data_IF_811907125237
#
_entry.id   IF_811907125237
#
_cell.length_a   1.000
_cell.length_b   1.000
_cell.length_c   1.000
_cell.angle_alpha   90.00
_cell.angle_beta   90.00
_cell.angle_gamma   90.00
#
_symmetry.space_group_name_H-M   'P 1'
#
loop_
_entity.id
_entity.type
_entity.pdbx_description
1 polymer ?
#
# COMPACT_ATOMS: atom_id res chain seq x y z
N UNK A 1 36.75 15.15 -30.39
CA UNK A 1 35.14 15.08 -29.79
C UNK A 1 34.91 14.73 -28.34
N UNK A 2 33.89 15.51 -27.80
CA UNK A 2 33.89 15.92 -26.79
C UNK A 2 32.23 15.31 -26.05
N UNK A 3 32.64 14.07 -25.35
CA UNK A 3 31.45 13.18 -24.95
C UNK A 3 30.98 14.05 -24.20
N UNK A 4 29.20 13.85 -24.12
CA UNK A 4 28.22 14.12 -22.94
C UNK A 4 26.93 13.09 -22.51
N UNK A 5 27.65 12.60 -21.24
CA UNK A 5 26.47 11.81 -20.69
C UNK A 5 25.18 12.11 -20.43
N UNK A 6 24.38 11.32 -20.91
CA UNK A 6 22.65 11.27 -20.26
C UNK A 6 22.58 10.52 -18.83
N UNK A 7 21.81 11.56 -18.23
CA UNK A 7 21.88 10.81 -16.48
C UNK A 7 20.75 9.95 -16.91
N UNK A 8 20.83 8.88 -16.28
CA UNK A 8 19.47 7.88 -16.02
C UNK A 8 18.75 7.83 -14.40
N UNK A 9 17.69 8.18 -14.48
CA UNK A 9 17.07 8.62 -13.13
C UNK A 9 16.96 7.18 -12.52
N UNK A 10 16.65 7.07 -11.00
CA UNK A 10 16.71 6.08 -10.30
C UNK A 10 14.51 6.70 -9.99
N UNK A 11 14.47 5.62 -10.82
CA UNK A 11 12.25 5.68 -10.82
C UNK A 11 12.02 4.83 -9.33
N UNK A 12 12.87 3.83 -9.15
CA UNK A 12 12.88 3.26 -7.82
C UNK A 12 14.28 2.73 -7.45
N UNK A 13 14.19 3.34 -5.57
CA UNK A 13 15.23 3.08 -5.14
C UNK A 13 14.97 2.71 -3.80
N UNK A 14 15.55 1.21 -3.57
CA UNK A 14 15.42 0.48 -2.30
C UNK A 14 16.86 1.17 -1.27
N UNK A 15 16.30 1.58 -0.06
CA UNK A 15 17.45 1.70 1.21
C UNK A 15 17.47 1.16 1.65
N UNK A 16 17.07 -0.04 2.70
CA UNK A 16 16.71 -0.80 3.13
C UNK A 16 15.81 -2.00 3.55
N UNK A 17 16.42 -2.80 4.30
CA UNK A 17 15.65 -4.12 4.52
C UNK A 17 14.55 -3.38 6.06
N UNK A 18 13.70 -3.87 6.56
CA UNK A 18 12.93 -4.14 7.83
C UNK A 18 12.84 -5.13 8.14
N UNK A 19 12.40 -6.19 7.50
CA UNK A 19 12.07 -7.79 7.62
C UNK A 19 12.46 -8.74 6.27
N UNK A 20 12.82 -9.82 7.01
CA UNK A 20 12.83 -11.24 6.05
C UNK A 20 12.51 -12.14 6.99
N UNK A 21 10.92 -12.43 6.54
CA UNK A 21 10.59 -13.76 7.54
C UNK A 21 9.56 -14.48 6.88
N UNK A 22 9.74 -15.76 7.07
CA UNK A 22 8.78 -16.68 6.77
C UNK A 22 8.18 -16.92 8.43
N UNK A 23 6.52 -16.27 8.18
CA UNK A 23 5.91 -16.38 9.07
C UNK A 23 5.16 -17.80 9.89
N UNK A 24 4.99 -18.11 10.83
CA UNK A 24 5.23 -19.93 11.29
C UNK A 24 3.44 -19.15 11.71
N UNK A 25 2.53 -19.33 10.65
CA UNK A 25 1.15 -19.23 10.53
C UNK A 25 0.46 -20.52 11.19
N UNK A 26 -0.07 -20.56 12.43
CA UNK A 26 -0.50 -21.58 13.44
C UNK A 26 -2.13 -21.32 13.48
N UNK A 27 -2.47 -22.41 13.29
CA UNK A 27 -4.04 -21.96 13.19
C UNK A 27 -4.82 -21.41 14.91
N UNK A 28 -4.34 -21.29 15.19
CA UNK A 28 -4.63 -21.07 16.52
C UNK A 28 -4.27 -19.51 16.57
N UNK A 29 -3.55 -18.71 16.29
CA UNK A 29 -3.57 -17.21 16.03
C UNK A 29 -4.37 -16.58 15.28
N UNK A 30 -5.42 -16.18 15.08
CA UNK A 30 -6.25 -15.30 14.10
C UNK A 30 -5.43 -14.13 13.89
N UNK A 31 -4.51 -13.72 13.07
CA UNK A 31 -3.69 -12.96 13.12
C UNK A 31 -3.91 -11.25 13.61
N UNK A 32 -3.22 -10.80 14.75
CA UNK A 32 -3.25 -9.51 15.21
C UNK A 32 -2.62 -8.73 13.54
N UNK A 33 -3.69 -7.82 13.30
CA UNK A 33 -3.75 -7.05 12.41
C UNK A 33 -2.84 -5.74 12.64
N UNK A 34 -2.11 -5.25 11.67
CA UNK A 34 -0.77 -4.66 11.84
C UNK A 34 -0.83 -3.31 10.75
N UNK A 35 -0.11 -2.23 11.02
CA UNK A 35 0.32 -0.85 10.08
C UNK A 35 1.37 -0.46 10.16
N UNK A 36 2.09 -0.17 9.35
CA UNK A 36 3.42 0.25 9.32
C UNK A 36 3.51 1.41 8.31
N UNK A 37 4.97 2.39 8.32
CA UNK A 37 4.96 3.43 7.91
C UNK A 37 6.00 3.02 6.26
N UNK A 38 6.10 1.32 6.26
CA UNK A 38 6.42 1.30 4.88
C UNK A 38 5.96 0.28 4.49
N UNK A 39 6.36 -0.37 2.64
CA UNK A 39 5.49 -1.00 1.75
C UNK A 39 6.39 -2.22 2.44
N UNK A 40 5.43 -3.53 2.47
CA UNK A 40 5.59 -4.83 2.87
C UNK A 40 5.12 -6.12 1.40
N UNK A 41 6.10 -6.52 1.08
CA UNK A 41 5.72 -7.76 0.08
C UNK A 41 5.16 -9.11 0.55
N UNK A 42 3.83 -9.49 0.35
CA UNK A 42 3.63 -10.47 1.41
C UNK A 42 3.52 -11.85 -0.21
N UNK A 43 4.25 -12.59 -0.29
CA UNK A 43 4.32 -13.95 -1.34
C UNK A 43 3.80 -14.77 -0.86
N UNK A 44 2.65 -15.41 -1.19
CA UNK A 44 2.63 -16.90 -1.19
C UNK A 44 3.05 -17.35 -2.16
N UNK A 45 4.00 -18.45 -1.38
CA UNK A 45 4.75 -19.69 -2.06
C UNK A 45 4.00 -20.82 -1.65
N UNK A 46 3.15 -21.63 -1.03
CA UNK A 46 2.22 -22.47 -1.31
C UNK A 46 1.14 -22.47 -0.94
N UNK A 47 -0.14 -23.11 -0.84
CA UNK A 47 -1.20 -22.95 -0.68
C UNK A 47 -1.68 -21.47 -1.13
N UNK A 48 -3.07 -21.11 -0.19
CA UNK A 48 -3.25 -19.65 -0.29
C UNK A 48 -4.16 -19.13 0.85
N UNK A 49 -3.76 -17.62 1.08
CA UNK A 49 -4.18 -16.93 2.44
C UNK A 49 -5.18 -15.62 1.90
N UNK A 50 -6.49 -16.18 2.82
CA UNK A 50 -7.04 -15.14 3.11
C UNK A 50 -6.73 -14.14 3.47
N UNK A 51 -6.84 -12.49 3.15
CA UNK A 51 -6.80 -11.26 3.83
C UNK A 51 -7.58 -10.51 3.77
N UNK A 52 -7.08 -9.20 4.42
CA UNK A 52 -8.24 -8.07 4.69
C UNK A 52 -7.26 -7.47 4.60
N UNK A 53 -7.54 -5.97 3.85
CA UNK A 53 -6.34 -4.77 3.74
C UNK A 53 -6.96 -3.58 3.08
N UNK A 54 -7.47 -2.52 4.24
CA UNK A 54 -7.83 -1.53 4.44
C UNK A 54 -9.41 -2.09 4.42
N UNK A 55 -10.08 -3.40 4.87
CA UNK A 55 -11.32 -3.52 4.95
C UNK A 55 -11.65 -4.23 3.63
N UNK A 56 -10.90 -4.62 2.49
CA UNK A 56 -11.26 -5.17 1.38
C UNK A 56 -10.60 -6.51 1.79
N UNK A 57 -11.49 -7.40 1.62
CA UNK A 57 -11.28 -9.08 1.51
C UNK A 57 -10.29 -9.18 0.23
N UNK A 58 -9.56 -9.97 0.31
CA UNK A 58 -8.93 -10.63 -0.98
C UNK A 58 -8.41 -12.07 -0.93
N UNK A 59 -7.90 -12.78 -1.31
CA UNK A 59 -7.17 -14.00 -1.50
C UNK A 59 -6.06 -14.15 -2.19
N UNK A 60 -4.91 -14.57 -1.75
CA UNK A 60 -3.72 -14.95 -2.57
C UNK A 60 -3.38 -16.05 -3.05
N UNK A 61 -3.04 -16.55 -3.84
CA UNK A 61 -2.45 -18.17 -4.14
C UNK A 61 -0.91 -18.45 -4.44
N UNK A 62 -0.96 -19.53 -4.06
CA UNK A 62 0.83 -19.91 -4.59
C UNK A 62 1.31 -19.38 -5.72
N UNK A 63 2.08 -18.09 -5.39
CA UNK A 63 2.62 -17.53 -7.00
C UNK A 63 2.43 -16.36 -7.11
N UNK A 64 1.27 -16.05 -5.84
CA UNK A 64 0.56 -14.29 -5.85
C UNK A 64 1.76 -13.93 -4.81
N UNK A 65 1.67 -12.35 -5.09
CA UNK A 65 2.17 -11.17 -4.23
C UNK A 65 1.05 -10.58 -3.79
N UNK A 66 1.58 -10.05 -2.82
CA UNK A 66 0.31 -8.43 -2.16
C UNK A 66 1.82 -7.79 -1.57
N UNK A 67 1.41 -6.71 -2.38
CA UNK A 67 2.46 -5.47 -1.76
C UNK A 67 1.93 -4.40 -0.48
N UNK A 68 1.37 -4.77 0.63
CA UNK A 68 1.44 -3.44 1.25
C UNK A 68 1.60 -2.58 1.24
N UNK A 69 0.90 -1.67 1.24
CA UNK A 69 1.40 0.27 1.07
C UNK A 69 1.68 0.72 1.93
N UNK A 70 1.98 1.84 2.73
CA UNK A 70 2.83 2.49 3.77
C UNK A 70 1.32 3.13 4.33
N UNK A 71 1.21 2.79 5.56
CA UNK A 71 0.03 2.85 6.42
C UNK A 71 -1.45 2.09 6.29
N UNK A 72 -1.35 0.97 5.21
CA UNK A 72 -2.42 -0.13 5.19
C UNK A 72 -2.62 -0.39 6.33
N UNK A 73 -3.54 -0.74 6.62
CA UNK A 73 -4.18 -1.50 7.72
C UNK A 73 -4.43 -3.39 7.28
N UNK A 74 -3.82 -4.50 7.33
CA UNK A 74 -3.58 -5.61 6.74
C UNK A 74 -3.72 -6.39 7.72
N UNK A 75 -4.44 -8.04 7.32
CA UNK A 75 -4.74 -8.79 8.71
C UNK A 75 -4.68 -10.30 7.82
N UNK A 76 -4.29 -11.44 8.38
CA UNK A 76 -3.80 -12.27 7.99
C UNK A 76 -5.07 -13.40 8.58
N UNK A 77 -6.32 -13.53 7.70
CA UNK A 77 -7.10 -14.24 8.51
C UNK A 77 -7.53 -15.62 8.68
N UNK A 78 -7.05 -16.38 8.02
CA UNK A 78 -7.10 -17.75 7.93
C UNK A 78 -6.11 -18.11 7.45
N UNK A 79 -4.64 -18.63 8.35
CA UNK A 79 -3.79 -19.68 7.88
C UNK A 79 -4.62 -20.90 7.66
N UNK A 80 -4.67 -21.22 6.28
CA UNK A 80 -4.56 -22.69 5.29
C UNK A 80 -3.17 -22.88 5.21
N UNK A 81 -3.15 -23.99 5.48
CA UNK A 81 -1.56 -25.19 5.42
C UNK A 81 -0.50 -24.28 3.79
N UNK A 82 0.10 -23.26 4.41
CA UNK A 82 -0.13 -22.31 3.39
C UNK A 82 1.49 -21.52 4.08
N UNK A 83 1.72 -21.51 3.04
CA UNK A 83 3.57 -20.54 3.40
C UNK A 83 3.73 -19.35 2.72
N UNK A 84 4.24 -18.20 3.55
CA UNK A 84 4.29 -16.87 2.80
C UNK A 84 5.57 -17.01 3.31
N UNK A 85 6.24 -15.72 2.42
CA UNK A 85 7.50 -15.05 2.53
C UNK A 85 7.33 -13.27 2.60
N UNK A 86 7.58 -12.66 3.58
CA UNK A 86 7.71 -11.19 3.91
C UNK A 86 8.91 -10.82 3.55
N UNK A 87 8.54 -9.66 3.06
CA UNK A 87 10.04 -8.82 3.21
C UNK A 87 9.54 -7.23 2.99
N UNK A 88 9.71 -6.70 4.33
CA UNK A 88 9.04 -4.92 4.36
C UNK A 88 10.33 -4.38 3.96
N UNK A 89 10.88 -3.31 3.87
CA UNK A 89 11.72 -2.60 2.68
C UNK A 89 11.64 -0.87 2.85
N UNK A 90 12.68 -0.25 2.96
CA UNK A 90 12.34 1.33 2.85
C UNK A 90 12.69 1.55 1.17
N UNK A 91 11.98 2.37 0.47
CA UNK A 91 12.03 2.43 -0.81
C UNK A 91 11.41 3.87 -1.12
N UNK A 92 12.09 4.93 -2.22
CA UNK A 92 11.91 6.25 -2.78
C UNK A 92 11.31 5.28 -4.29
N UNK A 93 9.95 5.58 -4.44
CA UNK A 93 9.29 5.59 -5.44
C UNK A 93 7.72 6.16 -5.72
N UNK A 94 7.91 6.92 -6.67
CA UNK A 94 6.66 7.51 -7.50
C UNK A 94 5.63 6.28 -7.90
N UNK A 95 6.19 5.58 -8.40
CA UNK A 95 5.15 4.68 -8.90
C UNK A 95 4.66 2.99 -8.32
N UNK A 96 5.53 2.77 -7.49
CA UNK A 96 5.02 1.58 -6.57
C UNK A 96 3.09 1.87 -6.34
N UNK A 97 2.62 3.15 -6.01
CA UNK A 97 1.38 3.27 -5.73
C UNK A 97 0.55 2.57 -6.71
N UNK A 98 0.84 2.31 -7.95
CA UNK A 98 0.22 1.54 -9.05
C UNK A 98 -0.20 0.18 -8.63
N UNK A 99 1.04 -0.37 -7.69
CA UNK A 99 0.73 -2.01 -7.33
C UNK A 99 0.34 -2.22 -5.97
N UNK A 100 0.29 -0.95 -5.26
CA UNK A 100 -0.32 -1.72 -4.00
C UNK A 100 -1.46 -2.24 -4.02
N UNK A 101 -1.44 -3.08 -2.50
CA UNK A 101 -2.62 -3.54 -1.79
C UNK A 101 -3.70 -4.19 -3.34
N UNK A 102 -2.81 -5.16 -3.73
CA UNK A 102 -3.72 -5.77 -5.01
C UNK A 102 -3.02 -6.89 -5.17
N UNK A 103 -3.62 -7.81 -5.50
CA UNK A 103 -2.83 -9.54 -5.74
C UNK A 103 -2.19 -8.80 -7.29
N UNK A 104 -0.93 -9.13 -7.39
CA UNK A 104 -0.43 -9.59 -8.04
C UNK A 104 -0.25 -11.06 -8.61
N UNK A 105 -0.05 -11.58 -9.50
CA UNK A 105 0.05 -12.78 -10.04
C UNK A 105 1.63 -12.78 -11.00
N UNK A 106 2.47 -13.28 -10.61
CA UNK A 106 3.92 -13.50 -11.06
C UNK A 106 3.56 -14.82 -11.79
N UNK A 107 4.78 -14.01 -13.63
CA UNK A 107 5.23 -15.40 -14.13
C UNK A 107 6.04 -16.08 -13.20
N UNK A 108 5.97 -17.65 -13.82
CA UNK A 108 6.79 -18.55 -13.07
C UNK A 108 8.65 -18.11 -13.00
N UNK A 109 9.02 -16.76 -13.92
CA UNK A 109 10.33 -16.64 -13.72
C UNK A 109 10.13 -15.46 -12.29
N UNK A 110 8.88 -14.32 -12.19
CA UNK A 110 9.38 -13.80 -11.15
C UNK A 110 9.33 -14.12 -9.91
N UNK A 111 8.09 -15.33 -9.56
CA UNK A 111 8.22 -15.89 -8.44
C UNK A 111 9.10 -16.69 -8.43
N UNK A 112 10.35 -17.37 -9.10
CA UNK A 112 11.57 -17.75 -8.85
C UNK A 112 12.34 -17.08 -8.54
N UNK A 113 12.63 -15.91 -8.90
CA UNK A 113 13.40 -14.64 -9.03
C UNK A 113 13.10 -14.09 -7.07
N UNK A 114 11.81 -13.76 -7.15
CA UNK A 114 11.73 -13.23 -5.79
C UNK A 114 12.18 -14.31 -4.66
N UNK A 115 11.61 -15.72 -4.34
CA UNK A 115 11.90 -16.80 -3.76
C UNK A 115 13.92 -16.88 -3.46
N UNK A 116 14.30 -16.89 -5.25
CA UNK A 116 16.00 -16.50 -4.85
C UNK A 116 16.69 -15.65 -3.97
N UNK A 117 15.55 -13.97 -3.90
CA UNK A 117 16.21 -12.77 -3.45
C UNK A 117 15.61 -12.91 -1.84
N UNK A 118 14.41 -13.72 -1.43
CA UNK A 118 14.30 -14.26 -0.48
C UNK A 118 15.22 -14.87 0.42
N UNK A 119 15.28 -16.04 0.01
CA UNK A 119 16.46 -17.31 0.32
C UNK A 119 17.48 -16.26 0.44
N UNK A 120 18.15 -15.46 -0.15
CA UNK A 120 19.75 -14.75 -0.01
C UNK A 120 19.47 -13.45 1.24
N UNK A 121 18.44 -12.94 1.25
CA UNK A 121 18.21 -11.78 2.41
C UNK A 121 17.76 -12.60 3.88
N UNK A 122 17.35 -13.94 3.65
CA UNK A 122 17.01 -14.54 5.06
C UNK A 122 18.58 -15.26 5.58
N UNK A 123 19.18 -15.42 4.86
CA UNK A 123 20.79 -15.60 4.89
C UNK A 123 21.70 -14.41 5.55
N UNK A 124 21.44 -13.35 4.96
CA UNK A 124 22.54 -12.27 5.34
C UNK A 124 21.70 -11.48 6.43
N UNK A 125 20.38 -11.34 7.06
CA UNK A 125 19.63 -10.65 8.25
C UNK A 125 19.05 -11.63 9.12
N UNK A 126 19.29 -10.72 10.45
CA UNK A 126 19.07 -11.51 11.66
C UNK A 126 18.65 -10.51 12.18
N UNK A 127 17.33 -11.17 12.65
CA UNK A 127 16.49 -10.04 14.32
C UNK A 127 17.54 -9.31 14.84
N UNK A 128 17.01 -8.85 15.22
CA UNK A 128 17.76 -7.44 16.15
C UNK A 128 17.42 -8.33 17.69
N UNK A 129 18.48 -8.14 18.39
CA UNK A 129 18.35 -9.09 20.07
C UNK A 129 17.01 -8.44 21.02
N UNK A 130 16.24 -9.32 21.70
CA UNK A 130 15.24 -8.99 22.10
C UNK A 130 15.15 -7.70 23.28
N UNK A 131 16.21 -7.24 23.74
CA UNK A 131 16.43 -6.17 25.01
C UNK A 131 16.83 -4.81 23.65
N UNK A 132 16.78 -4.71 22.63
CA UNK A 132 17.15 -3.82 21.59
C UNK A 132 15.14 -2.91 21.68
N UNK A 133 15.81 -1.46 22.02
CA UNK A 133 14.37 -0.97 21.93
C UNK A 133 13.95 -0.49 20.77
N UNK A 134 14.54 -0.96 19.52
CA UNK A 134 14.58 -0.08 17.86
C UNK A 134 14.04 -2.12 17.45
N UNK A 135 12.95 -2.05 16.72
CA UNK A 135 12.79 -3.29 15.86
C UNK A 135 13.27 -3.30 14.68
N UNK A 136 13.80 -4.29 13.99
CA UNK A 136 13.78 -4.91 12.69
C UNK A 136 14.53 -5.87 12.81
N UNK A 137 15.88 -5.65 11.25
CA UNK A 137 16.76 -6.94 11.07
C UNK A 137 18.26 -6.15 11.08
N UNK A 138 18.88 -6.94 11.62
CA UNK A 138 20.64 -6.63 10.85
C UNK A 138 21.41 -7.16 10.65
N UNK A 139 22.50 -6.63 9.59
CA UNK A 139 22.94 -7.17 8.71
C UNK A 139 24.11 -8.39 9.82
N UNK A 140 24.19 -10.22 9.53
CA UNK A 140 24.68 -10.69 9.78
C UNK A 140 26.48 -10.77 9.41
N UNK A 141 26.98 -11.29 10.58
CA UNK A 141 28.75 -10.96 10.24
C UNK A 141 28.82 -11.73 9.42
N UNK A 142 30.07 -11.00 8.36
CA UNK A 142 30.84 -11.69 7.11
C UNK A 142 29.82 -11.60 6.13
N UNK A 143 28.45 -10.80 5.92
CA UNK A 143 27.82 -10.68 4.72
C UNK A 143 28.69 -9.29 4.32
N UNK A 144 28.95 -9.20 3.14
CA UNK A 144 29.96 -8.44 1.84
C UNK A 144 28.24 -7.58 1.41
N UNK A 145 28.99 -5.76 1.09
CA UNK A 145 28.48 -5.41 0.65
C UNK A 145 27.75 -5.32 -0.74
N UNK A 146 28.74 -6.42 -1.73
CA UNK A 146 28.35 -6.78 -2.89
C UNK A 146 27.56 -7.23 -2.74
N UNK A 147 26.99 -8.38 -1.88
CA UNK A 147 26.02 -9.18 -1.60
C UNK A 147 24.48 -8.70 -1.35
N UNK A 148 24.43 -7.52 -0.61
CA UNK A 148 23.34 -6.83 -0.20
C UNK A 148 23.10 -5.36 -1.46
N UNK A 149 24.20 -5.29 -2.11
CA UNK A 149 23.60 -4.72 -3.31
C UNK A 149 22.88 -6.08 -4.40
N UNK A 150 23.51 -6.80 -4.52
CA UNK A 150 22.78 -7.77 -5.26
C UNK A 150 21.50 -7.96 -4.86
N UNK A 151 21.13 -8.33 -3.80
CA UNK A 151 19.64 -8.28 -3.23
C UNK A 151 18.91 -7.20 -4.05
N UNK A 152 19.19 -5.71 -3.43
CA UNK A 152 18.59 -4.73 -3.93
C UNK A 152 18.67 -4.02 -5.08
N UNK A 153 19.18 -4.22 -6.12
CA UNK A 153 19.49 -4.54 -7.55
C UNK A 153 18.23 -5.35 -8.03
N UNK A 154 18.26 -6.57 -7.30
CA UNK A 154 17.27 -7.47 -8.21
C UNK A 154 15.69 -7.19 -7.68
N UNK A 155 15.69 -6.78 -6.23
CA UNK A 155 14.60 -6.52 -5.67
C UNK A 155 13.86 -5.29 -6.63
N UNK A 156 15.09 -4.13 -6.80
CA UNK A 156 14.14 -3.40 -7.72
C UNK A 156 14.21 -3.28 -8.99
N UNK A 157 14.82 -4.65 -9.84
CA UNK A 157 14.26 -4.80 -10.73
C UNK A 157 12.72 -5.79 -11.39
N UNK A 158 12.66 -6.53 -10.38
CA UNK A 158 11.66 -7.05 -10.03
C UNK A 158 10.18 -6.33 -9.67
N UNK A 159 10.20 -5.32 -8.58
CA UNK A 159 9.85 -4.03 -8.53
C UNK A 159 9.53 -3.65 -9.85
N UNK A 160 10.10 -2.81 -10.38
CA UNK A 160 9.96 -2.46 -11.46
C UNK A 160 9.34 -3.13 -12.92
N UNK A 161 9.52 -4.27 -12.94
CA UNK A 161 9.10 -5.42 -14.16
C UNK A 161 7.82 -5.23 -13.62
N UNK A 162 6.83 -4.82 -12.12
CA UNK A 162 5.63 -5.52 -11.95
C UNK A 162 5.10 -4.12 -12.31
N UNK A 163 5.32 -3.04 -11.89
CA UNK A 163 5.37 -1.90 -12.61
C UNK A 163 4.85 -1.52 -13.80
N UNK A 164 5.65 -2.14 -14.25
CA UNK A 164 5.77 -1.93 -15.91
C UNK A 164 4.21 -2.91 -16.41
N UNK A 165 4.42 -4.04 -15.78
CA UNK A 165 3.41 -4.71 -15.72
C UNK A 165 2.08 -3.99 -16.05
N UNK A 166 1.67 -4.06 -14.90
CA UNK A 166 1.04 -3.24 -14.12
C UNK A 166 0.41 -1.51 -15.20
N UNK A 167 1.59 -0.82 -15.78
CA UNK A 167 1.32 -0.09 -16.44
C UNK A 167 0.61 -0.08 -17.84
N UNK A 168 1.17 -1.54 -18.54
CA UNK A 168 0.64 -2.06 -19.86
C UNK A 168 -0.86 -2.57 -19.57
N UNK A 169 -0.56 -3.09 -18.11
CA UNK A 169 -2.79 -3.10 -18.04
C UNK A 169 -3.79 -2.40 -18.02
N UNK A 170 -2.98 -1.18 -17.41
CA UNK A 170 -3.41 0.28 -17.50
C UNK A 170 -3.68 1.05 -18.72
N UNK A 171 -2.99 1.00 -19.77
CA UNK A 171 -3.25 1.09 -21.02
C UNK A 171 -4.12 1.61 -21.37
N UNK A 172 -4.78 2.47 -21.20
CA UNK A 172 -6.08 2.72 -21.71
C UNK A 172 -6.92 1.71 -23.24
N UNK A 173 -7.88 0.91 -23.16
CA UNK A 173 -8.17 -0.05 -24.69
C UNK A 173 -8.79 1.16 -25.33
N UNK A 174 -9.11 2.48 -24.74
CA UNK A 174 -9.73 3.07 -25.92
C UNK A 174 -9.39 4.81 -25.57
N UNK A 175 -9.29 5.55 -26.38
CA UNK A 175 -9.16 6.87 -26.16
C UNK A 175 -10.00 7.61 -25.05
N UNK A 176 -11.34 7.05 -24.84
CA UNK A 176 -12.07 7.01 -24.05
C UNK A 176 -11.85 6.41 -22.62
N UNK A 177 -11.26 5.26 -22.13
CA UNK A 177 -10.65 4.93 -20.90
C UNK A 177 -9.68 6.08 -20.78
N UNK A 178 -8.78 6.42 -21.30
CA UNK A 178 -7.66 7.45 -20.68
C UNK A 178 -8.10 8.77 -20.84
N UNK A 179 -9.28 9.06 -21.32
CA UNK A 179 -9.73 10.57 -20.94
C UNK A 179 -10.68 10.32 -19.73
N UNK A 180 -11.14 9.12 -19.46
CA UNK A 180 -11.78 9.00 -17.78
C UNK A 180 -11.02 8.87 -17.04
N UNK A 181 -9.33 7.98 -16.55
CA UNK A 181 -8.45 8.24 -16.08
C UNK A 181 -8.00 9.63 -15.40
N UNK A 182 -8.09 10.38 -16.98
CA UNK A 182 -7.20 11.69 -16.88
C UNK A 182 -8.38 12.57 -15.70
N UNK A 183 -9.82 12.69 -16.43
CA UNK A 183 -10.60 13.09 -15.35
C UNK A 183 -10.89 12.21 -13.78
N UNK A 184 -10.86 11.43 -13.53
CA UNK A 184 -10.57 10.87 -12.21
C UNK A 184 -9.73 11.42 -11.58
N UNK A 185 -8.44 11.13 -11.72
CA UNK A 185 -7.28 11.69 -11.09
C UNK A 185 -7.23 13.10 -10.68
N UNK A 186 -7.84 14.25 -11.79
CA UNK A 186 -8.04 15.54 -11.43
C UNK A 186 -9.11 15.87 -10.69
N UNK A 187 -10.13 15.10 -10.63
CA UNK A 187 -11.17 15.06 -9.76
C UNK A 187 -10.61 14.39 -7.88
N UNK A 188 -9.96 13.61 -8.22
CA UNK A 188 -9.56 12.79 -6.40
C UNK A 188 -8.41 13.80 -5.99
N UNK A 189 -7.42 14.55 -7.31
CA UNK A 189 -6.06 15.45 -6.44
C UNK A 189 -7.50 16.40 -6.15
N UNK A 190 -8.27 17.45 -6.87
CA UNK A 190 -9.12 18.47 -6.13
C UNK A 190 -9.70 17.53 -5.25
N UNK A 191 -10.22 16.85 -4.66
CA UNK A 191 -10.69 16.06 -3.47
C UNK A 191 -9.43 16.41 -2.55
N UNK A 192 -8.53 16.06 -2.72
CA UNK A 192 -7.38 16.06 -1.77
C UNK A 192 -6.97 17.24 -1.52
N UNK A 193 -6.74 18.12 -2.39
CA UNK A 193 -6.50 19.79 -1.36
C UNK A 193 -7.59 20.10 -0.76
N UNK A 194 -8.91 19.81 -0.92
CA UNK A 194 -10.00 20.05 -0.45
C UNK A 194 -10.30 19.48 0.92
N UNK A 195 -9.61 18.25 1.57
CA UNK A 195 -9.71 17.39 2.92
C UNK A 195 -10.47 18.66 4.29
N UNK A 196 -9.55 19.43 4.19
CA UNK A 196 -10.37 20.33 5.55
C UNK A 196 -11.46 20.70 5.32
N UNK A 197 -12.52 20.44 4.10
CA UNK A 197 -13.71 20.86 4.37
C UNK A 197 -14.95 20.29 3.69
N UNK A 198 -16.21 20.34 3.86
CA UNK A 198 -16.79 19.32 3.57
C UNK A 198 -17.39 19.91 2.50
N UNK A 199 -17.41 18.85 0.80
CA UNK A 199 -17.78 19.08 -0.47
C UNK A 199 -19.16 18.16 -0.36
N UNK A 200 -20.04 19.16 -1.64
CA UNK A 200 -21.12 18.22 -2.00
C UNK A 200 -20.80 18.17 -3.51
N UNK A 201 -21.64 17.32 -3.97
CA UNK A 201 -21.88 16.34 -5.27
C UNK A 201 -21.79 17.54 -6.40
N UNK A 202 -22.79 18.32 -6.46
CA UNK A 202 -22.74 19.74 -7.32
C UNK A 202 -20.90 20.45 -7.14
N UNK A 203 -21.02 21.02 -5.74
CA UNK A 203 -19.36 21.41 -6.09
C UNK A 203 -18.34 20.60 -6.69
N UNK A 204 -17.95 19.69 -6.45
CA UNK A 204 -17.13 18.45 -7.42
C UNK A 204 -17.67 18.76 -8.66
N UNK A 205 -18.70 18.44 -9.41
CA UNK A 205 -19.61 18.95 -10.56
C UNK A 205 -18.97 19.73 -11.44
N UNK A 206 -18.98 21.26 -10.43
CA UNK A 206 -19.03 22.42 -11.26
C UNK A 206 -17.39 22.36 -11.08
N UNK A 207 -16.88 22.32 -10.54
CA UNK A 207 -15.14 22.43 -10.69
C UNK A 207 -14.66 21.63 -11.75
N UNK A 208 -15.05 20.19 -11.73
CA UNK A 208 -14.80 19.52 -13.12
C UNK A 208 -15.24 19.52 -13.88
N UNK A 209 -16.37 20.25 -14.01
CA UNK A 209 -16.58 20.84 -15.54
C UNK A 209 -17.48 19.38 -16.16
N UNK A 210 -18.32 18.84 -15.14
CA UNK A 210 -18.91 17.63 -15.59
C UNK A 210 -20.22 17.70 -15.10
N UNK A 211 -21.24 16.71 -15.57
CA UNK A 211 -23.16 16.38 -14.84
C UNK A 211 -22.12 15.35 -13.74
N UNK A 212 -23.28 15.49 -12.77
CA UNK A 212 -23.60 15.31 -11.44
C UNK A 212 -23.49 13.61 -12.33
N UNK A 213 -24.39 13.07 -12.82
CA UNK A 213 -24.73 11.97 -13.41
C UNK A 213 -23.24 11.20 -13.87
N UNK A 214 -22.41 12.24 -14.74
CA UNK A 214 -21.40 11.68 -15.44
C UNK A 214 -20.15 11.21 -14.33
N UNK A 215 -20.49 12.36 -13.65
CA UNK A 215 -19.29 12.02 -12.21
C UNK A 215 -19.86 10.38 -11.15
N UNK A 216 -21.01 10.28 -11.01
CA UNK A 216 -21.54 9.34 -10.40
C UNK A 216 -20.69 8.00 -11.29
N UNK A 217 -21.36 8.24 -12.45
CA UNK A 217 -20.57 6.95 -13.21
C UNK A 217 -19.52 6.72 -13.50
N UNK A 218 -18.34 7.54 -13.38
CA UNK A 218 -17.38 7.60 -13.37
C UNK A 218 -16.50 7.11 -11.73
N UNK A 219 -16.71 7.60 -10.72
CA UNK A 219 -16.75 7.18 -9.75
C UNK A 219 -16.91 5.55 -9.44
N UNK A 220 -18.18 5.49 -9.78
CA UNK A 220 -18.60 3.45 -9.79
C UNK A 220 -17.92 3.16 -11.06
N UNK A 221 -17.39 3.19 -11.71
CA UNK A 221 -15.90 2.49 -12.79
C UNK A 221 -14.71 2.40 -12.06
N UNK A 222 -14.48 3.19 -11.68
CA UNK A 222 -12.98 3.73 -11.20
C UNK A 222 -12.63 3.46 -9.92
N UNK A 223 -13.83 3.82 -9.01
CA UNK A 223 -13.75 3.31 -7.43
C UNK A 223 -14.27 2.39 -6.81
N UNK A 224 -15.55 2.27 -7.52
CA UNK A 224 -16.26 0.93 -7.28
C UNK A 224 -17.65 1.69 -6.40
N UNK A 225 -16.86 3.10 -6.03
CA UNK A 225 -18.30 3.18 -5.17
C UNK A 225 -18.40 4.60 -5.82
N UNK A 226 -19.27 5.60 -4.72
CA UNK A 226 -19.78 7.09 -5.00
C UNK A 226 -18.79 8.12 -4.71
N UNK A 227 -18.76 9.54 -5.56
CA UNK A 227 -18.01 10.43 -5.49
C UNK A 227 -17.59 10.78 -3.68
N UNK A 228 -18.82 11.02 -2.98
CA UNK A 228 -18.73 11.15 -1.55
C UNK A 228 -17.80 10.39 -0.93
N UNK A 229 -18.30 8.96 -0.90
CA UNK A 229 -17.57 7.66 -0.58
C UNK A 229 -16.35 7.66 -0.44
N UNK A 230 -15.55 7.84 -1.81
CA UNK A 230 -14.60 8.46 -1.89
C UNK A 230 -13.59 9.62 -1.36
N UNK A 231 -14.46 10.49 -0.73
CA UNK A 231 -14.00 11.86 -0.44
C UNK A 231 -13.95 11.82 1.03
N UNK A 232 -14.66 10.54 1.47
CA UNK A 232 -14.81 10.69 3.04
C UNK A 232 -13.47 9.08 3.16
N UNK A 233 -13.16 8.31 2.66
CA UNK A 233 -11.87 7.53 2.59
C UNK A 233 -10.83 7.73 2.61
N UNK A 234 -10.75 9.36 1.09
CA UNK A 234 -9.55 9.98 0.97
C UNK A 234 -9.04 11.50 2.57
N UNK A 235 -10.31 11.49 3.19
CA UNK A 235 -10.52 12.25 4.57
C UNK A 235 -10.12 10.97 6.08
N UNK A 236 -10.47 9.64 5.99
CA UNK A 236 -10.10 8.63 6.49
C UNK A 236 -8.35 8.74 6.25
N UNK A 237 -7.65 8.28 5.70
CA UNK A 237 -7.24 8.04 4.91
C UNK A 237 -5.32 9.03 5.67
N UNK A 238 -6.39 10.57 5.85
CA UNK A 238 -5.64 11.57 6.32
C UNK A 238 -5.60 11.55 7.75
N UNK A 239 -7.00 11.21 8.37
CA UNK A 239 -6.98 11.04 9.80
C UNK A 239 -6.18 10.08 10.26
N UNK A 240 -5.43 8.98 9.67
CA UNK A 240 -4.90 7.93 10.04
C UNK A 240 -3.35 8.50 10.52
N UNK A 241 -2.96 9.21 9.40
CA UNK A 241 -1.34 9.65 9.59
C UNK A 241 -1.26 10.37 10.73
N UNK A 242 -2.72 11.16 10.96
CA UNK A 242 -2.47 12.18 12.07
C UNK A 242 -2.64 11.89 13.45
N UNK A 243 -3.16 10.80 13.52
CA UNK A 243 -3.49 9.86 14.62
C UNK A 243 -2.59 8.83 15.02
N UNK A 244 -1.63 8.49 13.77
CA UNK A 244 -0.54 7.85 13.94
C UNK A 244 0.82 8.95 14.37
N UNK A 245 0.59 10.09 14.20
CA UNK A 245 1.77 11.37 14.59
C UNK A 245 1.40 11.62 15.85
N UNK A 246 0.06 11.51 16.86
CA UNK A 246 0.35 12.08 17.80
C UNK A 246 -0.31 13.53 18.27
N UNK A 247 -0.12 14.27 17.29
CA UNK A 247 -0.11 16.04 17.47
C UNK A 247 -0.98 16.02 17.91
N UNK A 248 -2.28 15.18 17.11
CA UNK A 248 -3.76 16.39 17.53
C UNK A 248 -4.32 15.02 17.97
N UNK A 249 -6.05 15.64 18.99
CA UNK A 249 -7.25 14.75 19.62
C UNK A 249 -7.83 14.34 18.37
N UNK A 250 -8.38 13.40 19.00
CA UNK A 250 -9.62 12.44 17.82
C UNK A 250 -10.78 14.40 17.13
N UNK A 251 -11.26 14.95 18.48
CA UNK A 251 -11.60 15.91 17.98
C UNK A 251 -11.01 17.25 17.56
N UNK A 252 -9.52 17.71 17.33
CA UNK A 252 -8.97 18.07 16.62
C UNK A 252 -8.94 17.65 15.26
N UNK A 253 -8.74 16.49 15.31
CA UNK A 253 -8.90 15.69 13.78
C UNK A 253 -9.65 15.75 12.83
N UNK A 254 -10.68 15.89 13.86
CA UNK A 254 -12.45 15.81 13.26
C UNK A 254 -12.69 17.58 12.63
N UNK A 255 -12.26 18.03 13.37
CA UNK A 255 -12.12 19.28 12.95
C UNK A 255 -11.97 19.52 11.53
N UNK A 256 -10.28 19.76 11.66
CA UNK A 256 -9.50 19.66 10.56
C UNK A 256 -9.83 19.18 9.58
N UNK A 257 -10.18 18.53 9.73
CA UNK A 257 -10.52 17.32 8.23
C UNK A 257 -12.33 17.65 7.83
N UNK A 258 -13.11 19.10 8.52
CA UNK A 258 -14.13 19.09 8.05
C UNK A 258 -15.36 18.39 8.23
N UNK A 259 -15.04 17.43 9.19
CA UNK A 259 -16.63 16.52 9.74
C UNK A 259 -17.39 17.46 10.40
N UNK A 260 -18.84 17.56 10.33
CA UNK A 260 -19.98 17.81 10.45
C UNK A 260 -19.94 17.53 11.97
N UNK A 261 -19.27 16.54 13.05
CA UNK A 261 -19.33 16.10 13.90
C UNK A 261 -18.42 15.19 14.42
N UNK A 262 -17.64 14.73 15.83
CA UNK A 262 -17.06 14.00 16.35
C UNK A 262 -17.46 12.73 15.77
N UNK A 263 -18.79 12.53 16.29
CA UNK A 263 -19.44 11.62 16.76
C UNK A 263 -19.58 11.15 14.83
N UNK A 264 -20.19 11.74 13.84
CA UNK A 264 -19.89 11.47 12.10
C UNK A 264 -18.66 10.84 11.59
N UNK A 265 -17.72 11.67 12.14
CA UNK A 265 -16.50 11.32 12.09
C UNK A 265 -15.93 9.64 12.35
N UNK A 266 -16.03 9.16 13.87
CA UNK A 266 -15.92 8.47 14.75
C UNK A 266 -16.38 6.80 13.76
N UNK A 267 -17.95 7.18 13.50
CA UNK A 267 -18.65 6.14 12.53
C UNK A 267 -17.92 5.76 11.27
N UNK A 268 -17.39 7.16 10.18
CA UNK A 268 -17.07 6.97 9.11
C UNK A 268 -15.88 6.14 9.20
N UNK A 269 -15.12 6.67 9.95
CA UNK A 269 -13.35 6.48 10.65
C UNK A 269 -13.50 4.40 10.45
N UNK A 270 -14.90 3.90 11.85
CA UNK A 270 -14.74 2.60 11.75
C UNK A 270 -15.20 2.00 10.33
N UNK A 271 -16.43 2.41 9.76
CA UNK A 271 -17.25 2.29 9.08
C UNK A 271 -15.90 1.58 7.89
N UNK A 272 -14.55 2.43 7.87
CA UNK A 272 -13.58 2.42 7.07
C UNK A 272 -12.79 1.45 7.24
N UNK A 273 -12.17 1.67 8.44
CA UNK A 273 -11.17 1.16 8.96
C UNK A 273 -11.84 -0.19 9.62
N UNK A 274 -12.58 -0.65 9.95
CA UNK A 274 -12.50 -1.99 10.81
C UNK A 274 -12.97 -1.49 12.15
N UNK A 275 -12.29 -0.44 12.47
CA UNK A 275 -12.11 0.04 14.31
C UNK A 275 -12.17 1.44 14.15
N UNK A 276 -12.78 2.01 15.62
CA UNK A 276 -12.80 3.14 16.14
C UNK A 276 -11.88 3.87 16.18
N UNK A 277 -11.74 5.02 16.62
CA UNK A 277 -10.61 6.29 16.05
C UNK A 277 -10.29 5.98 17.24
N UNK A 278 -10.27 6.52 18.57
CA UNK A 278 -10.10 5.65 19.98
C UNK A 278 -9.13 4.25 19.77
N UNK A 279 -9.43 3.18 18.95
CA UNK A 279 -8.55 1.99 19.46
C UNK A 279 -7.53 2.02 18.47
N UNK A 280 -7.35 2.83 17.27
CA UNK A 280 -6.85 3.09 16.56
C UNK A 280 -5.22 3.93 17.10
N UNK A 281 -5.71 4.85 17.83
CA UNK A 281 -4.37 5.40 18.75
C UNK A 281 -3.49 4.60 20.13
N UNK A 282 -4.13 3.54 20.53
CA UNK A 282 -3.48 2.90 21.40
C UNK A 282 -2.67 1.66 20.71
N UNK A 283 -2.45 1.47 19.68
CA UNK A 283 -0.97 1.05 19.19
C UNK A 283 0.01 1.35 18.65
#
# INVERSE_FOLDING_TARGET
MKYVSTAIPDALSVKGIFTVITPVLSRAKRGVGESHAFPEIFFVSEGAHKLIVDGVEMTAKSGQMVIYAPGSYHISVEPSDSVANIISFDVESTALPLIYNKVLTLTEAQANEFKSIFTVAEDCFERRAPEDTVLGMVRRKGVDDYTLQRIRLRLESLLTDLVESARDEMKPASRKDAKWDAEYTKIVDFMRKNLARPLTLLEIAVECSMSISKLKLLFREKHGGGPIACFIELKIEKAKRLLEAGEMNITEISCALGFSSVHYFSRQFKKVTGMPPTEFTKK
#
